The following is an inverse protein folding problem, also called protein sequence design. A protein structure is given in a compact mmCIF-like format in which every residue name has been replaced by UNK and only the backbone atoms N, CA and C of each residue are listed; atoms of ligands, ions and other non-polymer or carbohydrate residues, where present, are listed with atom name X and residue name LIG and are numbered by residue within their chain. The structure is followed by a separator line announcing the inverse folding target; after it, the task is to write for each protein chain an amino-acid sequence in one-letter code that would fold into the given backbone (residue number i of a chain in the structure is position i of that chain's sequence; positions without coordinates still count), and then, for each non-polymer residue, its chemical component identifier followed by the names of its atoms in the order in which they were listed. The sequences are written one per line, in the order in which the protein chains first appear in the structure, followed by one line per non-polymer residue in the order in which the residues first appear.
data_IF_053519784055
#
_entry.id   IF_053519784055
#
_cell.length_a   1.000
_cell.length_b   1.000
_cell.length_c   1.000
_cell.angle_alpha   90.00
_cell.angle_beta   90.00
_cell.angle_gamma   90.00
#
_symmetry.space_group_name_H-M   'P 1'
#
loop_
_entity.id
_entity.type
_entity.pdbx_description
1 polymer ?
#
# COMPACT_ATOMS: atom_id res chain seq x y z
N UNK A 1 20.41 1.22 11.75
CA UNK A 1 19.76 2.43 10.33
C UNK A 1 18.78 2.63 11.02
N UNK A 2 18.19 3.73 11.72
CA UNK A 2 17.08 3.97 11.95
C UNK A 2 16.05 4.91 11.33
N UNK A 3 14.75 4.30 12.11
CA UNK A 3 13.48 4.61 11.97
C UNK A 3 12.85 5.75 11.37
N UNK A 4 13.82 6.61 10.07
CA UNK A 4 13.50 7.74 10.01
C UNK A 4 14.68 8.52 8.84
N UNK A 5 15.81 7.93 8.18
CA UNK A 5 16.53 8.14 7.33
C UNK A 5 16.13 8.74 5.95
N UNK A 6 16.37 9.65 5.53
CA UNK A 6 15.85 10.13 4.15
C UNK A 6 17.11 9.52 3.16
N UNK A 7 16.73 8.66 1.67
CA UNK A 7 17.85 8.89 0.92
C UNK A 7 17.65 9.81 -0.28
N UNK A 8 18.42 9.99 -0.91
CA UNK A 8 18.32 10.80 -1.96
C UNK A 8 18.48 9.77 -3.25
N UNK A 9 17.60 9.71 -4.39
CA UNK A 9 17.44 8.47 -5.26
C UNK A 9 17.68 9.38 -6.62
N UNK A 10 17.67 10.15 -6.77
CA UNK A 10 17.66 11.33 -7.68
C UNK A 10 18.22 12.24 -7.93
N UNK A 11 18.79 13.01 -8.40
CA UNK A 11 18.68 14.92 -7.95
C UNK A 11 17.38 15.28 -7.92
N UNK A 12 17.71 16.15 -6.59
CA UNK A 12 16.43 16.53 -6.16
C UNK A 12 15.29 15.65 -5.75
N UNK A 13 15.71 14.69 -5.61
CA UNK A 13 14.39 13.86 -5.22
C UNK A 13 15.00 12.60 -4.32
N UNK A 14 13.93 12.77 -3.29
CA UNK A 14 14.60 11.55 -2.06
C UNK A 14 13.17 10.65 -1.27
N UNK A 15 13.57 9.75 -0.82
CA UNK A 15 12.55 8.50 -0.78
C UNK A 15 13.02 8.22 1.09
N UNK A 16 11.57 7.80 1.81
CA UNK A 16 11.90 7.86 2.80
C UNK A 16 11.35 6.60 3.34
N UNK A 17 12.95 5.68 3.37
CA UNK A 17 12.36 4.35 3.41
C UNK A 17 12.23 3.52 4.74
N UNK A 18 11.11 2.47 4.76
CA UNK A 18 11.26 2.09 6.00
C UNK A 18 11.29 0.72 6.03
N UNK A 19 12.02 0.34 7.12
CA UNK A 19 12.18 -1.42 7.77
C UNK A 19 10.99 -1.94 7.04
N UNK A 20 11.09 -3.40 6.50
CA UNK A 20 10.06 -4.20 5.88
C UNK A 20 9.16 -4.63 7.51
N UNK A 21 8.06 -4.95 7.46
CA UNK A 21 7.81 -4.64 8.72
C UNK A 21 6.11 -4.77 8.99
N UNK A 22 5.45 -4.45 9.75
CA UNK A 22 4.15 -4.40 10.38
C UNK A 22 3.24 -3.69 8.90
N UNK A 23 1.73 -3.44 9.02
CA UNK A 23 0.54 -3.02 7.73
C UNK A 23 1.50 -2.20 7.20
N UNK A 24 1.30 -0.76 7.88
CA UNK A 24 1.49 0.64 7.72
C UNK A 24 3.46 1.09 8.02
N UNK A 25 3.29 0.14 7.82
CA UNK A 25 5.40 0.40 7.38
C UNK A 25 5.46 1.28 5.54
N UNK A 26 4.76 2.13 5.43
CA UNK A 26 4.64 2.59 3.99
C UNK A 26 5.95 3.76 3.51
N UNK A 27 6.58 3.78 2.39
CA UNK A 27 7.78 4.48 1.95
C UNK A 27 6.79 5.87 1.86
N UNK A 28 7.50 6.93 1.84
CA UNK A 28 6.92 8.01 1.47
C UNK A 28 8.45 8.87 0.38
N UNK A 29 8.15 9.92 -0.37
CA UNK A 29 8.95 10.79 -1.20
C UNK A 29 8.95 11.92 -1.16
N UNK A 30 10.20 12.86 -1.26
CA UNK A 30 10.16 14.18 -1.15
C UNK A 30 10.54 14.84 -3.36
N UNK A 31 10.46 15.83 -3.35
CA UNK A 31 10.48 16.14 -4.73
C UNK A 31 10.96 17.72 -4.51
N UNK A 32 11.99 17.77 -4.99
CA UNK A 32 12.69 19.36 -4.36
C UNK A 32 13.43 19.98 -6.02
N UNK A 33 12.34 20.87 -5.81
CA UNK A 33 12.97 21.84 -7.37
C UNK A 33 13.77 22.84 -6.46
N UNK A 34 14.73 22.69 -6.66
CA UNK A 34 16.06 23.74 -5.29
C UNK A 34 15.61 25.37 -5.76
N UNK A 35 15.00 25.91 -4.69
CA UNK A 35 14.93 27.54 -4.81
C UNK A 35 13.79 28.02 -5.36
N UNK A 36 12.83 26.89 -5.58
CA UNK A 36 11.31 27.72 -5.70
C UNK A 36 10.16 26.63 -4.54
N UNK A 37 9.96 25.49 -5.40
CA UNK A 37 9.30 24.77 -4.28
C UNK A 37 9.51 22.99 -4.07
N UNK A 38 8.33 22.17 -3.24
CA UNK A 38 8.84 21.01 -3.41
C UNK A 38 7.60 20.29 -3.33
N UNK A 39 7.58 18.95 -4.15
CA UNK A 39 6.08 18.51 -3.44
C UNK A 39 6.51 17.13 -2.47
N UNK A 40 5.43 16.71 -2.28
CA UNK A 40 5.76 15.49 -1.34
C UNK A 40 4.39 14.57 -1.85
N UNK A 41 5.20 13.03 -1.44
CA UNK A 41 4.15 11.84 -1.89
C UNK A 41 4.17 10.84 -0.75
N UNK A 42 2.90 10.92 -0.07
CA UNK A 42 1.89 10.14 0.72
C UNK A 42 2.88 10.60 2.29
N UNK A 43 2.05 9.97 3.15
CA UNK A 43 2.60 10.88 4.41
C UNK A 43 2.59 10.07 5.68
N UNK A 44 2.16 8.63 5.57
CA UNK A 44 2.55 7.65 6.65
C UNK A 44 1.11 7.54 7.34
N UNK A 45 0.60 6.76 8.33
CA UNK A 45 -0.35 6.59 9.08
C UNK A 45 0.17 6.73 10.83
N UNK A 46 1.46 6.66 11.19
CA UNK A 46 2.09 6.80 12.51
C UNK A 46 2.06 8.24 12.66
N UNK A 47 1.68 8.90 13.48
CA UNK A 47 1.53 10.69 13.87
C UNK A 47 2.71 10.86 14.40
N UNK A 48 3.28 10.14 14.75
CA UNK A 48 5.04 9.98 15.41
C UNK A 48 5.92 10.06 14.01
N UNK A 49 5.95 8.93 13.09
CA UNK A 49 6.46 8.62 12.03
C UNK A 49 6.10 9.80 11.21
N UNK A 50 5.13 10.04 11.06
CA UNK A 50 4.81 11.75 9.85
C UNK A 50 5.19 13.00 10.32
N UNK A 51 5.32 13.33 11.67
CA UNK A 51 6.51 13.76 12.20
C UNK A 51 7.11 13.85 12.39
N UNK A 52 8.18 12.77 12.53
CA UNK A 52 9.51 12.77 12.24
C UNK A 52 10.17 12.61 10.76
N UNK A 53 9.09 12.26 9.89
CA UNK A 53 9.85 12.63 8.42
C UNK A 53 9.31 13.92 7.97
N UNK A 54 8.42 14.99 8.26
CA UNK A 54 8.44 16.21 8.22
C UNK A 54 9.37 16.89 8.61
N UNK A 55 9.95 16.66 9.99
CA UNK A 55 11.16 17.36 10.32
C UNK A 55 12.32 16.60 9.60
N UNK A 56 12.85 15.63 9.03
CA UNK A 56 13.78 15.18 8.37
C UNK A 56 14.10 16.21 6.72
N UNK A 57 12.27 16.70 6.44
CA UNK A 57 12.02 17.32 5.17
C UNK A 57 12.82 18.77 5.36
N UNK A 58 12.22 19.71 6.19
CA UNK A 58 12.52 20.73 6.71
C UNK A 58 13.54 21.51 6.54
N UNK A 59 15.28 20.43 6.35
CA UNK A 59 16.83 20.99 5.90
C UNK A 59 16.60 21.15 4.33
N UNK A 60 16.18 19.94 3.51
CA UNK A 60 15.83 19.46 2.12
C UNK A 60 14.58 21.02 1.68
N UNK A 61 13.48 21.28 2.63
CA UNK A 61 12.82 22.16 2.02
C UNK A 61 12.97 23.83 2.33
N UNK A 62 13.90 24.14 3.30
CA UNK A 62 14.52 25.66 3.44
C UNK A 62 14.04 26.54 2.35
N UNK A 63 14.69 25.86 1.15
CA UNK A 63 14.66 27.17 0.07
C UNK A 63 13.59 26.94 -0.67
N UNK A 64 12.76 25.95 -0.55
CA UNK A 64 11.91 24.85 -1.68
C UNK A 64 10.70 25.16 -0.76
N UNK A 65 9.78 25.59 -0.50
CA UNK A 65 8.79 24.91 0.17
C UNK A 65 7.78 23.77 -0.16
N UNK A 66 7.23 23.58 0.70
CA UNK A 66 6.07 22.22 0.09
C UNK A 66 4.83 22.66 0.18
N UNK A 67 4.82 23.26 -1.75
CA UNK A 67 3.62 23.82 -1.59
C UNK A 67 2.49 22.40 -2.90
N UNK A 68 2.91 21.28 -2.91
CA UNK A 68 2.23 20.23 -3.62
C UNK A 68 2.66 18.87 -2.81
N UNK A 69 0.76 17.98 -2.64
CA UNK A 69 0.97 16.67 -1.99
C UNK A 69 -0.09 15.84 -3.07
N UNK A 70 0.72 14.58 -2.94
CA UNK A 70 0.52 13.50 -3.81
C UNK A 70 0.26 12.56 -2.91
N UNK A 71 -0.93 11.99 -2.71
CA UNK A 71 -1.55 10.86 -2.05
C UNK A 71 -1.74 9.84 -3.48
N UNK A 72 -1.16 8.67 -3.01
CA UNK A 72 -1.26 7.42 -4.20
C UNK A 72 -2.71 6.64 -4.38
N UNK A 73 -3.25 6.52 -3.46
CA UNK A 73 -4.43 5.71 -2.89
C UNK A 73 -4.69 6.00 -1.91
N UNK A 74 -6.27 5.18 -1.53
CA UNK A 74 -6.55 5.38 -0.44
C UNK A 74 -5.99 4.80 1.09
N UNK A 75 -5.58 3.86 1.17
CA UNK A 75 -5.04 2.94 2.46
C UNK A 75 -4.26 4.22 3.39
N UNK A 76 -4.98 4.14 4.69
CA UNK A 76 -4.97 4.86 5.59
C UNK A 76 -3.12 5.59 5.43
N UNK A 77 -2.33 4.32 5.88
CA UNK A 77 -0.51 4.06 5.57
C UNK A 77 -0.30 5.71 4.48
N UNK A 78 -1.28 5.71 3.71
CA UNK A 78 -0.40 6.97 2.49
C UNK A 78 -0.48 8.44 3.14
N UNK A 79 -1.73 8.29 3.62
CA UNK A 79 -2.36 10.01 3.67
C UNK A 79 -3.00 10.06 5.03
N UNK A 80 -2.74 9.57 6.00
CA UNK A 80 -3.00 9.93 7.44
C UNK A 80 -1.87 10.84 8.01
N UNK A 81 -1.19 10.99 7.94
CA UNK A 81 -0.02 12.02 8.18
C UNK A 81 -0.14 13.46 7.28
N UNK A 82 -1.44 13.88 6.70
CA UNK A 82 -1.56 14.75 5.69
C UNK A 82 -1.53 16.26 6.25
N UNK A 83 -2.15 16.12 8.23
CA UNK A 83 -1.66 17.17 8.88
C UNK A 83 -0.54 17.48 9.61
N UNK A 84 0.15 16.83 8.78
CA UNK A 84 2.04 17.29 9.23
C UNK A 84 2.59 18.74 7.94
N UNK A 85 1.38 18.58 6.73
CA UNK A 85 1.82 18.95 5.80
C UNK A 85 1.31 20.47 5.98
N UNK A 86 2.42 21.97 5.60
CA UNK A 86 1.65 23.12 5.74
C UNK A 86 0.39 23.07 5.26
N UNK A 87 -0.77 24.20 6.07
CA UNK A 87 -1.69 24.25 5.41
C UNK A 87 -1.99 25.04 3.81
N UNK A 88 -0.98 25.83 3.19
CA UNK A 88 -1.01 26.21 2.16
C UNK A 88 -1.10 25.14 0.90
N UNK A 89 -0.36 23.90 1.09
CA UNK A 89 -0.59 22.37 0.71
C UNK A 89 -1.09 22.03 -0.08
N UNK A 90 -1.58 22.09 -1.38
CA UNK A 90 -2.28 21.33 -2.10
C UNK A 90 -2.03 20.35 -2.43
N UNK A 91 -3.21 19.14 -2.13
CA UNK A 91 -2.74 17.55 -2.20
C UNK A 91 -3.95 17.26 -3.19
N UNK A 92 -3.09 16.70 -4.43
CA UNK A 92 -4.07 15.76 -4.99
C UNK A 92 -4.08 14.30 -4.86
N UNK A 93 -5.23 13.71 -5.48
CA UNK A 93 -5.01 12.18 -5.39
C UNK A 93 -6.18 11.66 -6.88
N UNK A 94 -6.40 10.73 -7.18
CA UNK A 94 -7.42 10.05 -7.70
C UNK A 94 -8.61 10.39 -7.18
N UNK A 95 -9.89 10.47 -7.96
CA UNK A 95 -11.40 10.43 -8.22
C UNK A 95 -11.74 9.96 -7.05
N UNK A 96 -11.39 8.48 -7.74
CA UNK A 96 -11.77 7.04 -7.16
C UNK A 96 -10.85 7.04 -5.38
N UNK A 97 -9.63 7.30 -5.58
CA UNK A 97 -8.92 7.03 -3.77
C UNK A 97 -9.68 8.02 -2.90
N UNK A 98 -9.70 9.40 -3.30
CA UNK A 98 -10.58 10.46 -2.33
C UNK A 98 -11.70 9.99 -2.17
N UNK A 99 -13.03 9.43 -2.71
CA UNK A 99 -13.62 8.31 -2.61
C UNK A 99 -13.71 7.67 -1.80
N UNK A 100 -12.69 6.55 -1.72
CA UNK A 100 -12.04 5.59 -0.61
C UNK A 100 -11.86 5.96 0.42
N UNK A 101 -11.14 6.79 0.04
CA UNK A 101 -10.77 7.83 2.02
C UNK A 101 -11.58 7.83 2.92
N UNK A 102 -12.95 8.88 2.13
CA UNK A 102 -14.04 9.00 2.40
C UNK A 102 -14.98 8.14 3.21
N UNK A 103 -15.10 7.19 2.63
CA UNK A 103 -15.79 6.11 2.99
C UNK A 103 -15.64 4.65 3.68
N UNK A 104 -13.88 4.85 4.44
CA UNK A 104 -13.19 4.26 5.08
C UNK A 104 -13.19 3.66 6.09
N UNK A 105 -13.30 3.40 7.30
CA UNK A 105 -12.71 3.33 8.48
C UNK A 105 -12.08 4.91 9.17
N UNK A 106 -12.63 5.59 9.56
CA UNK A 106 -11.72 6.33 10.34
C UNK A 106 -10.81 6.03 11.06
N UNK A 107 -9.80 6.76 11.76
CA UNK A 107 -8.49 6.20 12.11
C UNK A 107 -9.18 5.72 13.46
N UNK A 108 -9.83 6.80 14.39
CA UNK A 108 -10.56 5.99 16.03
C UNK A 108 -10.97 5.18 15.87
N UNK A 109 -11.83 4.69 14.80
CA UNK A 109 -12.44 3.47 14.37
C UNK A 109 -11.59 2.67 14.59
N UNK A 110 -10.65 2.71 14.13
CA UNK A 110 -9.41 1.28 13.55
C UNK A 110 -8.38 1.26 14.48
N UNK A 111 -8.18 2.21 15.40
CA UNK A 111 -8.35 2.39 16.71
C UNK A 111 -8.90 1.71 17.73
N UNK A 112 -9.82 1.92 18.05
CA UNK A 112 -10.74 1.55 18.71
C UNK A 112 -11.23 -0.42 18.67
N UNK A 113 -11.09 -0.46 17.29
CA UNK A 113 -11.42 -2.07 16.92
C UNK A 113 -9.94 -3.11 17.19
N UNK A 114 -8.86 -2.07 16.98
CA UNK A 114 -7.62 -2.92 17.60
C UNK A 114 -7.46 -3.08 18.65
N UNK A 115 -7.92 -2.06 19.56
CA UNK A 115 -7.87 -1.95 20.76
C UNK A 115 -8.85 -2.96 21.68
N UNK A 116 -10.16 -3.26 21.51
CA UNK A 116 -10.81 -4.50 21.50
C UNK A 116 -10.43 -5.67 20.98
N UNK A 117 -9.98 -5.93 19.92
CA UNK A 117 -8.70 -6.82 19.85
C UNK A 117 -7.80 -7.63 20.98
N UNK A 118 -7.29 -6.80 21.37
CA UNK A 118 -6.84 -7.01 22.70
C UNK A 118 -7.47 -8.13 23.62
N UNK A 119 -8.69 -7.90 23.98
CA UNK A 119 -9.75 -8.95 24.64
C UNK A 119 -10.15 -9.92 24.01
N UNK A 120 -10.64 -9.64 22.93
CA UNK A 120 -11.77 -10.11 21.69
C UNK A 120 -10.66 -11.42 21.49
N UNK A 121 -9.85 -11.17 20.82
CA UNK A 121 -8.62 -11.86 20.64
C UNK A 121 -8.48 -13.18 20.73
N UNK A 122 -8.37 -13.38 22.37
CA UNK A 122 -8.29 -14.36 23.14
C UNK A 122 -9.82 -15.18 23.07
N UNK A 123 -10.77 -14.87 22.54
CA UNK A 123 -12.06 -15.75 21.65
C UNK A 123 -11.83 -16.89 20.82
N UNK A 124 -12.21 -17.64 21.52
CA UNK A 124 -12.08 -19.06 20.51
C UNK A 124 -12.79 -18.59 18.87
N UNK A 125 -12.45 -19.26 18.10
CA UNK A 125 -13.29 -19.20 16.89
C UNK A 125 -12.85 -17.83 16.32
N UNK A 126 -13.90 -17.86 14.85
CA UNK A 126 -13.84 -17.08 13.62
C UNK A 126 -13.52 -15.21 14.31
N UNK A 127 -14.82 -15.12 15.52
CA UNK A 127 -14.44 -13.85 16.19
C UNK A 127 -13.23 -13.54 16.66
N UNK A 128 -12.89 -14.10 17.28
CA UNK A 128 -11.70 -13.79 17.83
C UNK A 128 -10.49 -14.04 17.05
N UNK A 129 -10.25 -15.13 15.80
CA UNK A 129 -9.65 -14.73 14.97
C UNK A 129 -9.37 -13.29 14.09
N UNK A 130 -10.56 -13.12 13.69
CA UNK A 130 -10.45 -11.74 13.04
C UNK A 130 -10.11 -10.64 13.83
N UNK A 131 -10.55 -10.45 15.27
CA UNK A 131 -9.95 -9.43 16.19
C UNK A 131 -8.76 -9.50 16.59
N UNK A 132 -8.06 -10.97 16.40
CA UNK A 132 -6.75 -10.80 16.63
C UNK A 132 -5.63 -10.48 15.18
N UNK A 133 -6.38 -10.54 14.26
CA UNK A 133 -5.40 -9.88 13.06
C UNK A 133 -5.67 -8.61 13.16
N UNK A 134 -7.07 -8.00 13.31
CA UNK A 134 -7.11 -6.35 12.95
C UNK A 134 -6.16 -5.84 14.02
N UNK A 135 -5.83 -6.20 15.18
CA UNK A 135 -5.32 -5.91 16.72
C UNK A 135 -3.77 -5.82 16.07
N UNK A 136 -3.53 -6.76 15.02
CA UNK A 136 -2.00 -6.70 14.49
C UNK A 136 -1.98 -5.55 12.98
N UNK A 137 -3.12 -5.07 12.37
CA UNK A 137 -3.27 -4.10 11.62
C UNK A 137 -2.68 -2.81 12.17
N UNK A 138 -2.78 -1.81 13.06
CA UNK A 138 -1.99 -0.55 13.68
C UNK A 138 -0.60 -1.02 13.58
N UNK A 139 -0.12 -2.08 14.36
CA UNK A 139 0.99 -2.61 14.06
C UNK A 139 1.91 -1.51 15.60
N UNK A 140 1.26 -1.07 16.36
CA UNK A 140 1.49 -0.30 17.65
C UNK A 140 1.54 1.15 17.21
N UNK A 141 1.10 1.45 15.91
CA UNK A 141 1.05 3.19 15.17
C UNK A 141 -0.09 3.77 16.31
N UNK A 142 0.74 5.23 16.41
CA UNK A 142 0.13 6.10 17.05
C UNK A 142 -0.75 6.76 15.83
N UNK A 143 -2.26 6.33 16.19
CA UNK A 143 -3.23 6.95 14.69
C UNK A 143 -3.55 8.08 14.89
N UNK A 144 -3.74 8.65 13.87
CA UNK A 144 -4.82 9.98 14.04
C UNK A 144 -6.08 10.54 15.35
N UNK A 145 -6.13 10.73 16.26
CA UNK A 145 -7.52 11.05 16.86
C UNK A 145 -8.85 11.18 16.26
N UNK A 146 -9.05 12.21 15.18
CA UNK A 146 -9.80 12.41 14.12
C UNK A 146 -9.25 12.31 12.58
N UNK A 147 -10.58 12.32 11.61
CA UNK A 147 -9.86 11.99 10.12
C UNK A 147 -8.78 13.19 9.89
N UNK A 148 -8.05 12.87 9.16
CA UNK A 148 -7.11 14.35 8.58
C UNK A 148 -7.48 14.40 7.60
N UNK A 149 -6.48 15.84 7.17
CA UNK A 149 -6.82 16.73 6.04
C UNK A 149 -6.96 15.90 4.41
N UNK A 150 -8.03 15.77 4.49
CA UNK A 150 -8.34 15.05 2.80
C UNK A 150 -8.08 15.63 1.55
N UNK A 151 -7.06 15.35 0.51
CA UNK A 151 -7.21 15.83 -0.59
C UNK A 151 -8.33 16.71 -1.15
N UNK A 152 -7.70 17.71 -1.52
CA UNK A 152 -8.56 18.68 -2.11
C UNK A 152 -8.57 19.16 -3.71
N UNK A 153 -7.91 17.88 -4.49
CA UNK A 153 -7.90 18.22 -5.95
C UNK A 153 -7.85 16.64 -6.33
N UNK A 154 -8.41 16.70 -7.63
CA UNK A 154 -8.36 14.96 -8.18
C UNK A 154 -8.02 15.45 -9.61
N UNK A 155 -7.93 14.06 -9.81
CA UNK A 155 -7.71 13.65 -11.40
C UNK A 155 -7.54 12.19 -11.83
N UNK A 156 -8.13 11.85 -12.80
CA UNK A 156 -9.35 10.89 -13.39
C UNK A 156 -8.30 9.52 -14.43
N UNK A 157 -7.29 10.58 -14.97
CA UNK A 157 -6.36 10.10 -16.27
C UNK A 157 -4.47 10.23 -15.87
N UNK A 158 -4.34 11.19 -16.43
CA UNK A 158 -2.86 11.52 -16.22
C UNK A 158 -2.92 13.35 -15.77
N UNK A 159 -2.01 13.42 -15.01
CA UNK A 159 -1.98 14.89 -14.86
C UNK A 159 -0.41 14.96 -14.63
N UNK A 160 -0.03 16.43 -15.35
CA UNK A 160 1.18 17.06 -15.36
C UNK A 160 1.39 18.26 -13.93
N UNK A 161 2.21 18.19 -13.80
CA UNK A 161 1.91 19.03 -12.22
C UNK A 161 3.64 19.78 -12.33
N UNK A 162 3.50 21.08 -12.15
CA UNK A 162 4.73 21.93 -12.54
C UNK A 162 5.44 22.22 -11.02
N UNK A 163 6.23 21.23 -10.43
CA UNK A 163 6.97 21.76 -9.09
C UNK A 163 8.26 22.44 -9.57
N UNK A 164 7.74 23.84 -9.49
CA UNK A 164 8.65 24.62 -10.06
C UNK A 164 9.15 24.55 -11.58
N UNK A 165 10.06 24.32 -11.76
CA UNK A 165 10.79 23.55 -13.06
C UNK A 165 10.38 22.31 -13.55
N UNK A 166 10.60 21.48 -12.69
CA UNK A 166 10.63 19.85 -13.05
C UNK A 166 8.88 19.57 -12.94
N UNK A 167 9.02 19.13 -14.23
CA UNK A 167 7.31 18.16 -14.66
C UNK A 167 7.48 16.71 -14.17
N UNK A 168 6.36 16.50 -13.19
CA UNK A 168 6.25 15.76 -12.18
C UNK A 168 4.65 14.74 -13.36
N UNK A 169 4.98 13.42 -13.37
CA UNK A 169 3.45 13.18 -13.98
C UNK A 169 2.65 12.21 -13.16
N UNK A 170 1.52 12.16 -13.09
CA UNK A 170 0.64 11.56 -12.42
C UNK A 170 -0.02 10.55 -13.53
N UNK A 171 -0.07 9.64 -13.11
CA UNK A 171 -0.76 8.76 -13.95
C UNK A 171 -1.62 7.61 -13.11
N UNK A 172 -3.25 7.89 -13.03
CA UNK A 172 -3.69 6.80 -12.68
C UNK A 172 -3.75 5.42 -13.04
N UNK A 173 -3.44 3.99 -12.22
CA UNK A 173 -3.23 2.65 -13.24
C UNK A 173 -4.40 2.16 -12.52
N UNK A 174 -5.19 2.58 -11.19
CA UNK A 174 -5.97 2.10 -10.95
C UNK A 174 -7.70 1.78 -11.27
N UNK A 175 -8.31 0.84 -11.11
CA UNK A 175 -8.62 0.43 -9.98
C UNK A 175 -7.71 -1.36 -10.01
N UNK A 176 -6.56 -1.33 -9.05
CA UNK A 176 -5.83 -2.70 -8.58
C UNK A 176 -5.48 -3.02 -7.05
N UNK A 177 -4.98 -2.59 -6.64
CA UNK A 177 -4.54 -2.66 -5.20
C UNK A 177 -5.95 -1.45 -4.42
N UNK A 178 -6.36 -0.29 -4.53
CA UNK A 178 -7.78 -0.08 -4.26
C UNK A 178 -8.21 0.17 -5.73
N UNK A 179 -9.00 1.12 -5.59
CA UNK A 179 -10.31 1.43 -6.76
C UNK A 179 -9.02 2.95 -7.38
N UNK A 180 -8.52 3.54 -6.66
CA UNK A 180 -7.87 4.52 -7.30
C UNK A 180 -6.14 4.69 -7.40
N UNK A 181 -5.75 3.47 -7.67
CA UNK A 181 -3.93 3.73 -7.39
C UNK A 181 -3.66 4.43 -8.28
N UNK A 182 -2.46 5.29 -7.63
CA UNK A 182 -1.80 6.03 -8.86
C UNK A 182 -0.27 6.05 -8.63
N UNK A 183 0.43 6.44 -9.79
CA UNK A 183 2.19 6.74 -9.50
C UNK A 183 2.46 8.27 -9.58
N UNK A 184 3.22 8.44 -9.17
CA UNK A 184 4.29 9.66 -9.72
C UNK A 184 5.74 9.63 -10.22
N UNK A 185 5.47 9.82 -11.55
CA UNK A 185 6.65 9.77 -12.08
C UNK A 185 7.29 11.21 -12.48
N UNK A 186 9.26 11.17 -12.24
CA UNK A 186 10.07 12.12 -12.22
C UNK A 186 10.82 11.46 -13.41
N UNK A 187 10.35 12.11 -14.59
CA UNK A 187 11.14 11.68 -15.76
C UNK A 187 12.29 12.20 -15.43
N UNK A 188 12.90 13.95 -15.33
CA UNK A 188 13.83 13.81 -15.37
C UNK A 188 14.84 13.63 -14.10
N UNK A 189 14.75 13.00 -12.92
CA UNK A 189 15.47 12.27 -12.07
C UNK A 189 15.50 11.08 -12.45
N UNK A 190 14.91 10.16 -13.23
CA UNK A 190 14.32 9.03 -13.58
C UNK A 190 13.83 7.97 -12.35
N UNK A 191 12.74 8.54 -11.71
CA UNK A 191 12.08 8.04 -10.55
C UNK A 191 11.07 7.80 -10.75
N UNK A 192 10.37 7.01 -9.94
CA UNK A 192 8.69 6.61 -9.94
C UNK A 192 8.53 6.02 -8.42
N UNK A 193 7.79 6.97 -8.12
CA UNK A 193 6.94 6.53 -6.85
C UNK A 193 5.83 5.75 -7.32
N UNK A 194 5.75 4.50 -6.89
CA UNK A 194 4.45 3.61 -7.14
C UNK A 194 3.60 3.16 -6.13
N UNK A 195 3.74 3.81 -4.72
CA UNK A 195 2.59 3.31 -3.40
C UNK A 195 2.60 2.17 -4.14
N UNK A 196 1.46 1.32 -3.18
CA UNK A 196 0.78 -0.08 -3.42
C UNK A 196 0.70 -0.79 -4.57
N UNK A 197 0.82 -0.16 -5.53
CA UNK A 197 1.05 -0.84 -6.99
C UNK A 197 2.89 -1.91 -6.65
N UNK A 198 3.21 -1.76 -5.96
CA UNK A 198 4.24 -2.31 -5.75
C UNK A 198 4.68 -2.49 -4.23
N UNK A 199 4.35 -3.97 -3.89
CA UNK A 199 5.44 -4.73 -2.38
C UNK A 199 6.31 -5.64 -2.76
N UNK A 200 7.94 -4.99 -2.06
CA UNK A 200 8.73 -5.55 -2.45
C UNK A 200 9.23 -6.57 -0.83
N UNK A 201 9.57 -7.92 -1.06
CA UNK A 201 9.90 -8.48 -0.21
C UNK A 201 8.54 -9.03 0.48
N UNK A 202 7.47 -8.77 0.32
CA UNK A 202 6.26 -9.34 1.33
C UNK A 202 4.96 -9.43 0.12
N UNK A 203 4.32 -10.15 1.14
CA UNK A 203 2.91 -10.45 -0.09
C UNK A 203 1.91 -9.38 -0.19
N UNK A 204 1.85 -8.91 -1.32
CA UNK A 204 0.66 -8.14 -1.53
C UNK A 204 -0.64 -8.71 -1.53
N UNK A 205 -1.55 -7.60 -1.24
CA UNK A 205 -3.17 -7.52 -0.90
C UNK A 205 -3.93 -7.02 -2.40
N UNK A 206 -4.79 -7.94 -2.68
CA UNK A 206 -5.69 -7.39 -3.31
C UNK A 206 -7.09 -7.26 -2.99
N UNK A 207 -7.23 -6.01 -2.62
CA UNK A 207 -8.13 -5.23 -2.40
C UNK A 207 -9.45 -5.13 -3.37
N UNK A 208 -9.12 -4.48 -4.40
CA UNK A 208 -10.19 -3.94 -5.35
C UNK A 208 -10.18 -5.12 -6.43
N UNK A 209 -8.69 -4.93 -7.14
CA UNK A 209 -8.76 -5.66 -8.48
C UNK A 209 -9.27 -5.13 -9.78
N UNK A 210 -10.28 -5.93 -11.00
CA UNK A 210 -9.27 -7.31 -11.62
C UNK A 210 -8.35 -7.44 -11.14
N UNK A 211 -7.61 -8.37 -11.16
CA UNK A 211 -6.05 -8.75 -11.31
C UNK A 211 -5.59 -7.94 -12.32
N UNK A 212 -5.87 -8.62 -13.51
CA UNK A 212 -5.68 -8.12 -14.46
C UNK A 212 -5.06 -6.33 -15.06
N UNK A 213 -5.53 -5.91 -14.48
CA UNK A 213 -5.73 -4.16 -13.82
C UNK A 213 -4.36 -4.50 -13.44
N UNK A 214 -3.67 -5.00 -12.36
CA UNK A 214 -2.59 -4.79 -12.28
C UNK A 214 -1.90 -5.63 -12.71
N UNK A 215 -1.53 -6.84 -13.43
CA UNK A 215 -0.66 -6.97 -14.41
C UNK A 215 -0.32 -5.81 -15.21
N UNK A 216 -1.34 -5.06 -16.02
CA UNK A 216 -1.50 -3.92 -16.82
C UNK A 216 -0.49 -2.71 -16.57
N UNK A 217 -0.55 -2.57 -15.37
CA UNK A 217 -0.20 -1.54 -14.07
C UNK A 217 1.54 -1.66 -13.84
N UNK A 218 1.42 -3.39 -13.75
CA UNK A 218 3.21 -3.82 -13.66
C UNK A 218 3.41 -3.28 -15.02
N UNK A 219 3.21 -4.11 -16.47
CA UNK A 219 3.46 -4.18 -17.43
C UNK A 219 3.85 -2.45 -17.71
N UNK A 220 2.83 -1.21 -17.11
CA UNK A 220 3.09 0.51 -17.49
C UNK A 220 4.25 0.32 -16.86
N UNK A 221 4.64 0.00 -15.41
CA UNK A 221 5.80 0.66 -14.96
C UNK A 221 7.33 0.07 -15.31
N UNK A 222 6.84 -0.92 -15.44
CA UNK A 222 7.99 -1.52 -16.52
C UNK A 222 8.46 -0.66 -17.68
N UNK A 223 7.68 -0.48 -18.55
CA UNK A 223 7.22 0.57 -19.86
C UNK A 223 7.79 2.34 -19.78
N UNK A 224 7.86 2.39 -18.56
CA UNK A 224 8.90 3.38 -18.33
C UNK A 224 10.16 3.86 -18.21
N UNK A 225 10.74 3.15 -18.09
CA UNK A 225 12.26 2.30 -18.14
C UNK A 225 12.64 3.48 -17.26
N UNK A 226 12.32 3.83 -15.70
CA UNK A 226 12.93 4.40 -14.61
C UNK A 226 13.92 3.80 -14.47
N UNK A 227 14.99 4.45 -13.58
CA UNK A 227 16.38 4.38 -12.96
C UNK A 227 15.81 3.25 -11.61
N UNK A 228 14.66 4.35 -10.65
CA UNK A 228 14.42 3.50 -9.76
C UNK A 228 13.14 4.06 -9.60
N UNK A 229 12.84 2.83 -8.59
CA UNK A 229 10.93 2.85 -8.66
C UNK A 229 11.24 2.82 -6.79
N UNK A 230 10.20 3.29 -5.91
CA UNK A 230 9.47 3.72 -4.78
C UNK A 230 8.76 3.05 -4.48
N UNK A 231 8.95 1.68 -4.07
CA UNK A 231 7.17 0.83 -3.21
C UNK A 231 6.15 1.68 -2.40
N UNK A 232 5.73 1.02 -2.14
CA UNK A 232 4.60 1.57 -0.75
C UNK A 232 5.02 0.92 0.24
N UNK A 233 5.56 -0.46 -0.02
CA UNK A 233 6.28 -1.65 1.23
C UNK A 233 7.37 -2.25 0.51
N UNK A 234 8.50 -2.22 1.86
CA UNK A 234 9.74 -2.76 1.11
C UNK A 234 10.81 -1.93 0.84
N UNK A 235 12.09 -2.40 0.32
CA UNK A 235 13.29 -1.48 -0.31
C UNK A 235 12.76 -1.24 -1.44
N UNK A 236 13.43 -0.02 -2.08
CA UNK A 236 13.60 0.59 -3.51
C UNK A 236 14.24 -0.86 -4.62
N UNK A 237 13.59 -0.78 -5.58
CA UNK A 237 13.37 -1.79 -6.15
C UNK A 237 14.01 -1.35 -7.51
N UNK A 238 14.16 -2.38 -9.13
CA UNK A 238 14.07 -1.75 -10.53
C UNK A 238 13.37 -3.03 -10.86
N UNK A 239 13.58 -3.03 -12.40
CA UNK A 239 12.99 -3.63 -13.35
C UNK A 239 13.04 -5.67 -12.57
N UNK A 240 14.15 -5.75 -11.58
CA UNK A 240 14.08 -6.96 -11.75
C UNK A 240 12.75 -7.54 -10.34
N UNK A 241 12.94 -6.92 -9.39
CA UNK A 241 11.93 -7.23 -8.09
C UNK A 241 10.44 -6.98 -9.04
N UNK A 242 10.28 -5.84 -10.20
CA UNK A 242 8.96 -5.82 -10.54
C UNK A 242 8.93 -7.36 -11.26
N UNK A 243 9.41 -7.21 -11.83
CA UNK A 243 8.89 -8.93 -12.85
C UNK A 243 8.83 -10.10 -11.56
N UNK A 244 9.42 -10.33 -10.20
CA UNK A 244 9.06 -10.93 -9.57
C UNK A 244 7.67 -10.77 -9.01
N UNK A 245 7.63 -9.80 -8.96
CA UNK A 245 5.72 -9.27 -7.93
C UNK A 245 5.02 -9.75 -9.62
N UNK A 246 5.34 -9.34 -10.41
CA UNK A 246 4.46 -9.62 -11.56
C UNK A 246 4.49 -11.15 -11.41
N UNK A 247 5.34 -12.45 -11.71
CA UNK A 247 5.51 -13.35 -11.63
C UNK A 247 4.11 -14.36 -10.59
N UNK A 248 4.91 -13.37 -9.05
CA UNK A 248 3.58 -14.00 -8.08
C UNK A 248 2.05 -13.73 -8.44
N UNK A 249 1.80 -12.44 -9.23
CA UNK A 249 0.43 -12.44 -9.91
C UNK A 249 -0.16 -13.26 -10.47
N UNK A 250 0.40 -13.65 -11.66
CA UNK A 250 0.33 -14.70 -12.72
C UNK A 250 0.50 -15.97 -12.14
N UNK A 251 1.31 -16.82 -11.28
CA UNK A 251 1.25 -17.82 -10.46
C UNK A 251 -0.16 -17.99 -9.55
N UNK A 252 -0.23 -16.94 -8.78
CA UNK A 252 -1.31 -16.54 -7.57
C UNK A 252 -2.70 -16.91 -8.72
N UNK A 253 -2.90 -16.10 -9.62
CA UNK A 253 -3.94 -16.23 -10.11
C UNK A 253 -3.97 -17.79 -11.05
N UNK A 254 -2.86 -18.17 -11.53
CA UNK A 254 -3.55 -19.56 -12.29
C UNK A 254 -3.78 -20.52 -11.14
N UNK A 255 -2.66 -21.15 -10.40
CA UNK A 255 -2.97 -21.73 -8.73
C UNK A 255 -4.08 -21.66 -8.06
N UNK A 256 -4.23 -20.17 -8.18
CA UNK A 256 -6.20 -19.83 -7.25
C UNK A 256 -7.23 -20.69 -7.95
N UNK A 257 -7.01 -19.91 -9.08
CA UNK A 257 -8.15 -20.43 -10.28
C UNK A 257 -7.79 -22.10 -10.47
N UNK A 258 -7.13 -22.95 -10.16
CA UNK A 258 -7.19 -24.50 -9.71
C UNK A 258 -8.35 -24.95 -8.51
N UNK A 259 -7.39 -24.10 -7.87
CA UNK A 259 -8.32 -24.64 -6.18
C UNK A 259 -9.76 -24.30 -6.33
N UNK A 260 -9.99 -22.60 -7.05
CA UNK A 260 -11.38 -22.41 -7.03
C UNK A 260 -12.30 -23.65 -8.40
N UNK A 261 -11.83 -23.99 -8.86
CA UNK A 261 -11.98 -24.85 -9.58
C UNK A 261 -12.79 -26.21 -9.39
N UNK A 262 -11.50 -26.80 -8.27
CA UNK A 262 -11.71 -27.95 -7.27
C UNK A 262 -12.71 -27.62 -6.18
N UNK A 263 -13.94 -26.13 -6.39
CA UNK A 263 -14.56 -25.76 -4.92
C UNK A 263 -13.99 -25.49 -3.65
N UNK A 264 -12.69 -25.40 -3.97
CA UNK A 264 -12.35 -24.73 -2.65
C UNK A 264 -12.34 -23.24 -2.07
N UNK A 265 -12.18 -23.27 -0.82
CA UNK A 265 -12.04 -22.13 0.02
C UNK A 265 -11.26 -21.16 -0.26
N UNK A 266 -11.22 -20.06 0.27
CA UNK A 266 -10.06 -19.36 0.15
C UNK A 266 -8.78 -19.66 1.24
N UNK A 267 -8.88 -19.79 2.52
CA UNK A 267 -8.46 -20.76 3.16
C UNK A 267 -7.74 -21.70 2.47
N UNK A 268 -8.63 -22.86 2.61
CA UNK A 268 -7.93 -24.20 2.34
C UNK A 268 -6.97 -23.65 0.66
N UNK A 269 -7.12 -23.09 -0.20
CA UNK A 269 -6.68 -22.48 -1.47
C UNK A 269 -5.43 -21.97 -0.69
N UNK A 270 -5.47 -21.26 0.38
CA UNK A 270 -4.00 -20.46 0.47
C UNK A 270 -3.25 -21.49 1.86
N UNK A 271 -3.64 -22.83 2.50
CA UNK A 271 -3.06 -23.60 2.80
C UNK A 271 -2.22 -24.30 2.34
N UNK A 272 -2.81 -25.01 0.75
CA UNK A 272 -2.42 -25.81 -0.50
C UNK A 272 -1.39 -24.96 -1.02
N UNK A 273 -1.30 -23.50 -1.40
CA UNK A 273 -0.37 -22.69 -1.88
C UNK A 273 0.78 -22.28 -1.35
N UNK A 274 0.58 -21.99 -0.23
CA UNK A 274 1.99 -21.50 0.65
C UNK A 274 2.95 -23.01 0.82
N UNK A 275 2.12 -23.94 0.49
CA UNK A 275 3.18 -25.32 1.02
C UNK A 275 3.47 -25.74 -0.80
N UNK A 276 3.05 -25.32 -1.61
CA UNK A 276 3.31 -25.78 -2.95
C UNK A 276 4.99 -25.33 -3.12
N UNK A 277 5.55 -26.12 -3.66
CA UNK A 277 6.53 -26.25 -4.36
C UNK A 277 7.03 -25.04 -4.87
N UNK A 278 6.31 -24.51 -5.65
CA UNK A 278 6.61 -23.29 -6.24
C UNK A 278 6.07 -21.90 -5.96
N UNK A 279 5.73 -22.00 -4.87
CA UNK A 279 5.96 -21.11 -3.94
C UNK A 279 6.99 -20.87 -2.98
N UNK A 280 7.90 -21.72 -2.74
CA UNK A 280 9.60 -21.55 -2.65
C UNK A 280 10.09 -20.39 -3.06
N UNK A 281 10.16 -19.90 -3.77
CA UNK A 281 10.00 -18.60 -4.56
C UNK A 281 10.06 -17.54 -4.28
N UNK A 282 9.20 -17.37 -3.16
CA UNK A 282 8.71 -16.16 -2.25
C UNK A 282 8.19 -16.70 -0.52
N UNK A 283 8.94 -17.83 -0.49
CA UNK A 283 9.18 -18.39 1.12
C UNK A 283 9.50 -16.90 2.14
N UNK A 284 10.50 -16.53 1.20
CA UNK A 284 11.56 -15.34 2.04
C UNK A 284 10.22 -13.58 2.35
N UNK A 285 9.47 -13.78 1.43
CA UNK A 285 8.58 -12.42 1.74
C UNK A 285 7.86 -12.63 3.10
N UNK A 286 7.84 -11.50 3.63
CA UNK A 286 6.89 -11.71 4.83
C UNK A 286 5.66 -11.50 4.23
N UNK A 287 4.89 -11.77 6.05
CA UNK A 287 3.10 -12.05 5.85
C UNK A 287 2.42 -12.61 5.07
N UNK A 288 3.12 -14.08 4.11
CA UNK A 288 2.66 -15.34 3.59
C UNK A 288 1.03 -15.37 3.90
N UNK A 289 0.26 -15.08 5.23
CA UNK A 289 -0.49 -15.47 5.36
C UNK A 289 -2.10 -14.39 4.29
N UNK A 290 -1.40 -13.74 3.98
CA UNK A 290 -2.16 -12.00 3.23
C UNK A 290 -2.32 -12.37 1.87
N UNK A 291 -1.94 -13.92 1.75
CA UNK A 291 -2.26 -14.46 0.14
C UNK A 291 -3.92 -15.27 0.36
N UNK A 292 -4.21 -15.59 1.56
CA UNK A 292 -5.75 -15.52 1.35
C UNK A 292 -6.96 -14.20 1.74
N UNK A 293 -6.21 -13.28 1.63
CA UNK A 293 -6.73 -12.10 1.43
C UNK A 293 -7.17 -11.57 -0.30
N UNK A 294 -5.99 -11.96 -0.57
CA UNK A 294 -5.72 -11.50 -2.34
C UNK A 294 -7.11 -12.84 -2.67
N UNK A 295 -6.98 -14.27 -2.35
CA UNK A 295 -7.67 -14.96 -2.78
C UNK A 295 -9.26 -14.93 -2.33
N UNK A 296 -9.52 -14.23 -1.16
CA UNK A 296 -10.81 -13.47 -0.95
C UNK A 296 -11.65 -12.76 -2.16
N UNK A 297 -10.65 -11.71 -2.57
CA UNK A 297 -10.74 -11.11 -3.37
C UNK A 297 -11.11 -11.36 -5.13
N UNK A 298 -10.09 -12.32 -5.04
CA UNK A 298 -10.12 -12.92 -6.55
C UNK A 298 -11.50 -14.06 -6.75
N UNK A 299 -11.70 -14.99 -5.66
CA UNK A 299 -13.14 -16.12 -5.66
C UNK A 299 -14.23 -15.49 -5.83
N UNK A 300 -14.21 -13.94 -4.87
CA UNK A 300 -15.41 -13.31 -5.26
C UNK A 300 -15.40 -13.00 -6.76
N UNK A 301 -14.90 -11.91 -7.45
CA UNK A 301 -14.52 -11.92 -8.84
C UNK A 301 -14.97 -13.26 -9.97
N UNK A 302 -13.94 -14.07 -9.46
CA UNK A 302 -14.43 -15.25 -10.31
C UNK A 302 -15.73 -16.15 -10.16
N UNK A 303 -16.86 -15.77 -9.21
CA UNK A 303 -17.79 -16.18 -8.81
C UNK A 303 -18.78 -14.96 -9.56
N UNK A 304 -18.17 -14.19 -10.80
CA UNK A 304 -19.34 -13.36 -11.06
C UNK A 304 -19.75 -11.62 -10.68
N UNK A 305 -19.18 -11.58 -9.49
CA UNK A 305 -19.09 -10.50 -8.54
C UNK A 305 -18.23 -9.54 -9.74
N UNK A 306 -18.70 -8.32 -9.56
CA UNK A 306 -18.09 -6.79 -9.91
C UNK A 306 -16.97 -6.54 -8.72
N UNK A 307 -15.85 -6.54 -9.69
CA UNK A 307 -14.55 -6.01 -9.07
C UNK A 307 -15.02 -4.71 -7.80
N UNK A 308 -14.77 -5.04 -6.64
CA UNK A 308 -15.29 -4.23 -6.06
C UNK A 308 -14.48 -4.38 -4.05
N UNK A 309 -14.27 -3.30 -3.11
CA UNK A 309 -13.29 -3.86 -2.01
C UNK A 309 -14.52 -4.57 -1.38
N UNK A 310 -13.75 -5.20 -0.38
CA UNK A 310 -14.41 -6.30 0.52
C UNK A 310 -15.47 -5.73 1.42
N UNK A 311 -16.67 -5.99 1.41
CA UNK A 311 -17.48 -5.46 2.40
C UNK A 311 -17.31 -5.74 3.83
N UNK A 312 -17.45 -5.45 5.04
CA UNK A 312 -17.47 -5.13 6.44
C UNK A 312 -17.05 -6.76 6.96
N UNK A 313 -18.14 -7.40 6.95
CA UNK A 313 -18.53 -8.40 6.35
C UNK A 313 -16.84 -9.85 5.79
N UNK A 314 -16.94 -9.47 4.58
CA UNK A 314 -16.25 -10.22 3.97
C UNK A 314 -14.45 -9.77 4.31
N UNK A 315 -14.41 -8.78 4.85
CA UNK A 315 -12.43 -8.25 5.56
C UNK A 315 -12.65 -9.28 6.70
N UNK A 316 -13.93 -8.85 7.46
CA UNK A 316 -13.64 -9.44 8.52
C UNK A 316 -13.66 -11.12 8.54
N UNK A 317 -14.22 -12.13 7.75
CA UNK A 317 -14.25 -13.35 7.26
C UNK A 317 -12.57 -13.37 7.03
N UNK A 318 -11.80 -12.72 5.90
CA UNK A 318 -10.54 -12.83 5.56
C UNK A 318 -9.42 -12.86 6.78
N UNK A 319 -9.68 -11.67 7.46
CA UNK A 319 -8.91 -11.50 8.60
C UNK A 319 -8.95 -12.77 9.68
N UNK A 320 -10.15 -13.68 9.82
CA UNK A 320 -10.32 -14.67 10.52
C UNK A 320 -9.44 -15.81 9.73
N UNK A 321 -9.63 -15.61 8.76
CA UNK A 321 -8.86 -17.00 7.84
C UNK A 321 -7.50 -16.60 7.57
N UNK A 322 -6.93 -15.50 7.31
CA UNK A 322 -5.44 -14.71 7.47
C UNK A 322 -4.46 -15.21 8.74
N UNK A 323 -5.48 -15.16 10.21
CA UNK A 323 -5.10 -15.30 11.74
C UNK A 323 -4.87 -16.54 11.79
N UNK A 324 -5.82 -17.41 11.26
CA UNK A 324 -5.85 -18.91 11.06
C UNK A 324 -4.38 -19.77 10.74
N UNK A 325 -4.48 -18.99 9.47
CA UNK A 325 -3.18 -19.61 8.69
C UNK A 325 -1.76 -19.17 9.14
N UNK A 326 -1.88 -18.06 9.56
CA UNK A 326 -0.64 -17.22 10.62
C UNK A 326 0.07 -18.07 11.51
N UNK A 327 -0.90 -18.63 12.51
CA UNK A 327 -0.99 -19.23 13.39
C UNK A 327 -0.71 -20.76 13.24
N UNK A 328 -1.08 -21.47 11.94
CA UNK A 328 -0.36 -22.75 11.28
C UNK A 328 0.95 -22.54 11.06
N UNK A 329 1.35 -21.43 10.41
CA UNK A 329 2.38 -21.05 9.93
C UNK A 329 3.79 -20.83 11.09
N UNK A 330 3.42 -20.18 12.11
CA UNK A 330 3.81 -19.82 13.05
C UNK A 330 4.49 -21.21 13.90
N UNK A 331 3.60 -21.98 14.23
CA UNK A 331 3.98 -23.72 14.52
C UNK A 331 4.61 -24.88 14.23
N UNK A 332 4.98 -24.04 13.06
CA UNK A 332 5.47 -24.78 12.05
C UNK A 332 7.12 -25.19 11.71
N UNK A 333 7.58 -23.85 13.08
CA UNK A 333 8.76 -23.27 12.77
C UNK A 333 9.39 -23.28 13.78
#
# INVERSE_FOLDING_TARGET
MGDGGSTQIGDGVWAFVRAPGGWGEANTGLVVDAGTTSLVVDTAWDTRVARRIAEAQQPLVARAPITEAVNTHSDGDHWWGNDTLPATTRITTSAAALRGMREDLPPAAVAALATAGRWLGAVPGRIGAAAAYMRRVPGGAHLPWRSPRLPDHTFDTDLRLEVGQRLVMLERLGPCHTAGDAIVHVPDAGVVFAGDLLFIGSTPILWHGPLENWIAAIDRLLALDADVYVPGHGPLCGPDEIRELRAYWVWLEQAGREQYARGAGPLEAARQLVRDPEFVRWDDWIHPERIVLSLSTLFHGWGGHPPAPPTVVRRAGAFADAETLLRELSSTR
#
